data_IF_463125305812
#
_entry.id   IF_463125305812
#
_cell.length_a   1.000
_cell.length_b   1.000
_cell.length_c   1.000
_cell.angle_alpha   90.00
_cell.angle_beta   90.00
_cell.angle_gamma   90.00
#
_symmetry.space_group_name_H-M   'P 1'
#
loop_
_entity.id
_entity.type
_entity.pdbx_description
1 polymer ?
#
# COMPACT_ATOMS: atom_id res chain seq x y z
N UNK A 1 -16.57 45.31 10.22
CA UNK A 1 -16.41 44.93 9.11
C UNK A 1 -14.58 44.50 8.48
N UNK A 2 -14.61 43.18 8.86
CA UNK A 2 -13.13 42.77 8.23
C UNK A 2 -13.01 41.85 7.73
N UNK A 3 -13.36 41.67 7.01
CA UNK A 3 -13.09 40.44 5.75
C UNK A 3 -11.70 39.54 6.00
N UNK A 4 -11.86 38.85 6.24
CA UNK A 4 -11.02 37.49 6.70
C UNK A 4 -11.28 36.34 5.57
N UNK A 5 -11.09 36.89 4.46
CA UNK A 5 -10.98 35.84 3.05
C UNK A 5 -9.62 35.27 4.11
N UNK A 6 -9.43 34.12 4.47
CA UNK A 6 -8.40 33.26 4.58
C UNK A 6 -8.29 32.75 2.89
N UNK A 7 -7.26 32.71 2.07
CA UNK A 7 -7.49 32.62 0.91
C UNK A 7 -6.72 31.05 0.68
N UNK A 8 -7.73 29.95 0.10
CA UNK A 8 -8.13 29.02 0.39
C UNK A 8 -6.92 28.30 -0.72
N UNK A 9 -5.72 27.82 0.47
CA UNK A 9 -4.78 27.09 -0.49
C UNK A 9 -5.26 26.42 -1.04
N UNK A 10 -4.41 26.09 -2.63
CA UNK A 10 -4.54 25.16 -3.28
C UNK A 10 -4.10 23.33 -2.36
N UNK A 11 -4.72 22.41 -2.18
CA UNK A 11 -5.18 21.14 -2.33
C UNK A 11 -4.23 20.55 -2.79
N UNK A 12 -2.84 19.92 -2.79
CA UNK A 12 -2.15 18.98 -3.27
C UNK A 12 -2.31 17.94 -2.88
N UNK A 13 -2.71 16.86 -3.43
CA UNK A 13 -2.71 15.48 -2.83
C UNK A 13 -1.24 14.42 -3.47
N UNK A 14 -0.50 14.62 -3.32
CA UNK A 14 0.72 13.98 -3.60
C UNK A 14 1.03 12.68 -3.18
N UNK A 15 1.17 11.58 -3.70
CA UNK A 15 1.01 10.05 -2.94
C UNK A 15 2.62 9.47 -2.53
N UNK A 16 3.43 10.45 -3.18
CA UNK A 16 4.72 10.51 -2.83
C UNK A 16 5.14 10.64 -1.49
N UNK A 17 4.81 11.93 -0.84
CA UNK A 17 4.63 12.08 0.40
C UNK A 17 4.50 11.05 2.01
N UNK A 18 5.58 11.55 2.65
CA UNK A 18 5.66 10.84 4.16
C UNK A 18 4.43 11.56 5.09
N UNK A 19 3.51 10.74 5.41
CA UNK A 19 2.60 11.37 6.61
C UNK A 19 3.12 10.91 7.83
N UNK A 20 3.79 9.49 8.11
CA UNK A 20 3.88 9.11 9.45
C UNK A 20 5.47 8.74 9.65
N UNK A 21 5.87 9.19 10.83
CA UNK A 21 7.26 8.52 10.58
C UNK A 21 7.34 7.02 11.02
N UNK A 22 8.50 6.73 11.04
CA UNK A 22 8.47 4.88 11.25
C UNK A 22 8.30 4.45 12.89
N UNK A 23 8.32 5.52 14.06
CA UNK A 23 7.64 5.66 15.28
C UNK A 23 5.90 5.12 15.38
N UNK A 24 5.38 5.76 14.37
CA UNK A 24 3.68 5.62 14.47
C UNK A 24 3.31 4.18 13.79
N UNK A 25 2.42 4.08 14.62
CA UNK A 25 1.69 2.67 14.22
C UNK A 25 0.09 3.08 14.20
N UNK A 26 -0.55 1.67 13.97
CA UNK A 26 -2.17 2.11 13.51
C UNK A 26 -3.07 3.00 14.42
N UNK A 27 -2.70 2.52 16.03
CA UNK A 27 -3.29 3.29 16.93
C UNK A 27 -2.99 4.91 16.81
N UNK A 28 -2.68 5.22 16.37
CA UNK A 28 -2.36 6.70 15.67
C UNK A 28 -3.20 7.57 15.04
N UNK A 29 -3.73 6.67 14.15
CA UNK A 29 -4.52 6.95 12.92
C UNK A 29 -6.16 7.49 13.71
N UNK A 30 -6.69 6.97 15.18
CA UNK A 30 -7.99 7.25 15.18
C UNK A 30 -9.14 7.32 14.83
N UNK A 31 -10.41 7.94 14.74
CA UNK A 31 -11.87 7.60 13.56
C UNK A 31 -10.76 7.85 12.29
N UNK A 32 -10.82 6.67 11.11
CA UNK A 32 -10.69 6.81 9.75
C UNK A 32 -11.40 6.54 8.69
N UNK A 33 -11.41 7.39 8.02
CA UNK A 33 -12.10 7.45 7.02
C UNK A 33 -11.57 7.20 5.66
N UNK A 34 -12.24 6.24 4.31
CA UNK A 34 -11.64 5.74 3.48
C UNK A 34 -12.71 6.26 2.23
N UNK A 35 -11.98 7.54 1.69
CA UNK A 35 -12.76 8.23 -0.02
C UNK A 35 -12.36 6.56 -1.08
N UNK A 36 -13.72 6.10 -1.38
CA UNK A 36 -13.53 5.13 -2.55
C UNK A 36 -12.97 3.57 -1.71
N UNK A 37 -13.66 3.19 -0.79
CA UNK A 37 -13.36 2.50 0.13
C UNK A 37 -13.62 0.92 -0.40
N UNK A 38 -14.35 0.96 -1.53
CA UNK A 38 -14.67 -0.28 -2.87
C UNK A 38 -13.25 -0.50 -3.56
N UNK A 39 -12.67 0.38 -3.55
CA UNK A 39 -11.51 -0.03 -4.39
C UNK A 39 -10.20 -1.14 -4.24
N UNK A 40 -9.67 -1.80 -4.78
CA UNK A 40 -8.99 -2.80 -5.02
C UNK A 40 -8.00 -2.39 -3.38
N UNK A 41 -7.07 -1.65 -3.33
CA UNK A 41 -6.07 -1.16 -2.62
C UNK A 41 -6.75 -1.33 -1.57
N UNK A 42 -7.77 -0.16 -1.92
CA UNK A 42 -8.69 0.65 -0.61
C UNK A 42 -9.29 -0.38 0.50
N UNK A 43 -10.21 -1.15 0.13
CA UNK A 43 -10.76 -2.39 0.62
C UNK A 43 -9.87 -3.04 1.74
N UNK A 44 -8.96 -3.80 1.10
CA UNK A 44 -7.61 -4.45 1.85
C UNK A 44 -7.10 -3.84 3.29
N UNK A 45 -6.85 -2.72 2.85
CA UNK A 45 -6.36 -1.70 3.85
C UNK A 45 -7.50 -1.62 5.08
N UNK A 46 -8.33 -1.54 4.61
CA UNK A 46 -9.63 -0.97 5.54
C UNK A 46 -9.75 -2.22 6.33
N UNK A 47 -10.00 -3.35 5.79
CA UNK A 47 -10.24 -4.30 6.50
C UNK A 47 -8.87 -4.87 7.55
N UNK A 48 -7.76 -4.63 7.20
CA UNK A 48 -6.62 -4.75 8.01
C UNK A 48 -6.61 -3.45 9.23
N UNK A 49 -6.72 -2.59 8.85
CA UNK A 49 -6.58 -1.52 10.05
C UNK A 49 -7.67 -1.79 10.86
N UNK A 50 -9.39 -2.30 10.40
CA UNK A 50 -10.73 -2.74 11.31
C UNK A 50 -10.08 -4.31 12.27
N UNK A 51 -9.30 -5.38 11.30
CA UNK A 51 -9.31 -5.92 11.76
C UNK A 51 -7.92 -5.95 13.30
N UNK A 52 -7.09 -4.95 13.19
CA UNK A 52 -6.34 -4.43 14.26
C UNK A 52 -7.23 -3.50 15.58
N UNK A 53 -8.36 -3.34 15.31
CA UNK A 53 -9.68 -2.37 16.39
C UNK A 53 -9.50 -0.71 15.79
N UNK A 54 -8.94 -0.71 14.92
CA UNK A 54 -9.10 0.83 14.33
C UNK A 54 -11.07 1.24 13.73
N UNK A 55 -11.21 2.20 14.40
CA UNK A 55 -12.38 3.00 13.76
C UNK A 55 -12.26 3.18 12.34
N UNK A 56 -12.97 2.25 11.43
CA UNK A 56 -12.52 2.83 10.11
C UNK A 56 -13.93 2.83 9.69
N UNK A 57 -14.43 3.34 8.62
CA UNK A 57 -15.46 3.49 7.62
C UNK A 57 -15.44 4.06 6.55
N UNK A 58 -15.89 4.42 5.46
CA UNK A 58 -15.26 4.84 4.48
C UNK A 58 -16.78 5.30 3.29
N UNK A 59 -16.62 5.49 1.99
CA UNK A 59 -17.79 6.12 1.39
C UNK A 59 -17.12 5.41 -0.04
N UNK A 60 -18.11 5.24 -0.79
CA UNK A 60 -17.77 4.83 -2.23
C UNK A 60 -19.02 5.26 -3.25
N UNK A 61 -19.03 5.63 -4.58
CA UNK A 61 -19.35 5.97 -5.59
C UNK A 61 -20.95 4.61 -5.71
N UNK A 62 -20.53 3.24 -6.07
CA UNK A 62 -21.72 2.55 -6.38
C UNK A 62 -21.33 1.62 -5.48
N UNK A 63 -22.35 1.01 -4.72
CA UNK A 63 -22.78 -0.73 -4.20
C UNK A 63 -21.31 -2.16 -4.97
N UNK A 64 -20.41 -2.73 -4.54
CA UNK A 64 -19.97 -3.65 -5.41
C UNK A 64 -19.55 -5.10 -4.14
N UNK A 65 -19.14 -5.74 -4.79
CA UNK A 65 -18.96 -7.09 -3.83
C UNK A 65 -17.59 -6.56 -2.60
N UNK A 66 -16.84 -5.48 -3.21
CA UNK A 66 -16.24 -5.73 -1.88
C UNK A 66 -16.57 -5.01 -1.08
N UNK A 67 -17.58 -3.45 -1.13
CA UNK A 67 -18.31 -2.90 -0.12
C UNK A 67 -19.22 -3.80 0.23
N UNK A 68 -20.03 -4.54 -0.34
CA UNK A 68 -20.94 -5.69 0.15
C UNK A 68 -20.03 -6.38 1.45
N UNK A 69 -18.44 -6.77 1.71
CA UNK A 69 -17.81 -7.72 2.07
C UNK A 69 -17.76 -6.51 3.13
N UNK A 70 -17.50 -5.81 3.15
CA UNK A 70 -17.09 -4.95 4.16
C UNK A 70 -17.87 -4.25 5.19
N UNK A 71 -19.29 -4.22 4.28
CA UNK A 71 -20.67 -4.25 5.60
C UNK A 71 -20.67 -5.45 6.02
N UNK A 72 -20.00 -6.09 5.67
CA UNK A 72 -20.30 -8.04 6.45
C UNK A 72 -19.53 -7.92 7.54
N UNK A 73 -18.35 -7.60 7.29
CA UNK A 73 -17.37 -7.20 8.31
C UNK A 73 -17.99 -6.55 9.44
N UNK A 74 -18.92 -5.30 9.44
CA UNK A 74 -19.24 -4.50 10.41
C UNK A 74 -18.67 -3.44 10.36
N UNK A 75 -18.01 -2.67 8.91
CA UNK A 75 -17.49 -1.66 8.68
C UNK A 75 -18.55 -0.30 8.11
N UNK A 76 -18.92 0.47 7.98
CA UNK A 76 -20.07 1.25 7.91
C UNK A 76 -19.23 1.94 6.45
N UNK A 77 -20.41 1.44 5.47
CA UNK A 77 -19.77 1.86 3.99
C UNK A 77 -21.27 2.96 3.47
N UNK A 78 -20.94 4.48 3.19
CA UNK A 78 -21.75 5.74 2.74
C UNK A 78 -21.62 5.21 1.03
N UNK A 79 -23.30 5.64 0.50
CA UNK A 79 -22.92 5.93 -1.07
C UNK A 79 -22.96 7.11 -0.97
N UNK A 80 -21.94 7.77 -2.35
CA UNK A 80 -21.85 9.07 -2.67
C UNK A 80 -21.54 9.53 -1.82
N UNK A 81 -20.07 10.77 -2.71
CA UNK A 81 -19.19 11.38 -1.66
C UNK A 81 -19.65 12.73 -1.29
N UNK A 82 -19.59 12.57 -0.08
CA UNK A 82 -20.25 13.97 0.68
C UNK A 82 -19.23 15.03 1.83
N UNK A 83 -19.32 16.02 1.94
CA UNK A 83 -18.56 16.95 3.19
C UNK A 83 -19.29 16.05 4.70
N UNK A 84 -20.42 15.89 4.46
CA UNK A 84 -20.96 15.48 6.09
C UNK A 84 -20.03 13.80 6.23
N UNK A 85 -19.75 13.15 5.17
CA UNK A 85 -18.93 11.58 5.61
C UNK A 85 -17.77 11.80 6.77
N UNK A 86 -16.67 12.73 6.50
CA UNK A 86 -16.02 12.93 7.29
C UNK A 86 -15.80 13.89 8.62
N UNK A 87 -17.29 14.21 8.77
CA UNK A 87 -17.51 14.59 10.04
C UNK A 87 -16.78 14.12 11.43
N UNK A 88 -16.17 14.71 12.52
CA UNK A 88 -15.51 13.82 13.10
C UNK A 88 -14.61 12.88 13.19
N UNK A 89 -13.90 12.47 11.67
CA UNK A 89 -13.51 11.55 11.72
C UNK A 89 -11.20 12.60 12.01
N UNK A 90 -10.54 11.68 12.36
CA UNK A 90 -9.11 12.26 12.43
C UNK A 90 -8.01 11.98 11.32
N UNK A 91 -8.50 10.93 10.99
CA UNK A 91 -7.73 10.66 9.22
C UNK A 91 -8.63 9.74 8.29
N UNK A 92 -8.28 11.03 7.02
CA UNK A 92 -8.95 10.62 5.61
C UNK A 92 -7.94 10.17 4.71
N UNK A 93 -8.16 8.94 4.58
CA UNK A 93 -7.37 8.10 3.54
C UNK A 93 -8.22 7.74 2.19
N UNK A 94 -6.69 8.96 0.79
CA UNK A 94 -7.78 8.80 -0.14
C UNK A 94 -6.53 7.64 -1.03
N UNK A 95 -6.74 7.36 -2.54
CA UNK A 95 -6.01 6.69 -3.23
C UNK A 95 -5.69 7.72 -4.81
N UNK A 96 -5.06 7.36 -5.70
CA UNK A 96 -4.29 8.82 -5.96
C UNK A 96 -5.30 8.88 -7.91
N UNK A 97 -6.80 7.78 -7.62
CA UNK A 97 -7.83 7.99 -8.21
C UNK A 97 -9.08 9.42 -7.47
N UNK A 98 -8.86 9.82 -6.54
CA UNK A 98 -9.21 10.90 -6.24
C UNK A 98 -8.39 12.19 -6.52
N UNK A 99 -9.36 13.19 -6.63
CA UNK A 99 -9.48 14.29 -6.88
C UNK A 99 -9.12 15.66 -6.25
N UNK A 100 -8.61 16.81 -5.77
CA UNK A 100 -8.52 17.65 -4.94
C UNK A 100 -9.80 18.07 -4.49
N UNK A 101 -10.70 18.08 -6.00
CA UNK A 101 -11.95 19.07 -5.77
C UNK A 101 -12.99 18.05 -5.45
N UNK A 102 -13.11 16.90 -4.81
CA UNK A 102 -13.83 16.11 -3.93
C UNK A 102 -14.61 16.77 -2.51
N UNK A 103 -15.56 16.34 -2.26
CA UNK A 103 -16.06 17.12 -1.87
C UNK A 103 -16.00 16.71 0.09
N UNK A 104 -15.24 15.56 0.00
CA UNK A 104 -15.12 14.84 1.32
C UNK A 104 -13.64 15.21 1.80
N UNK A 105 -12.67 15.24 0.71
CA UNK A 105 -11.64 16.68 0.45
C UNK A 105 -11.23 18.10 1.14
N UNK A 106 -12.16 18.20 0.17
CA UNK A 106 -12.38 20.06 0.99
C UNK A 106 -12.65 19.99 1.85
N UNK A 107 -13.95 19.10 2.43
CA UNK A 107 -14.34 19.15 4.13
C UNK A 107 -13.24 18.68 4.62
N UNK A 108 -12.97 17.80 5.02
CA UNK A 108 -11.36 17.20 5.43
C UNK A 108 -10.42 18.40 5.77
N UNK A 109 -9.76 19.07 4.81
CA UNK A 109 -9.25 20.32 4.87
C UNK A 109 -9.30 21.27 5.23
N UNK A 110 -10.45 21.69 5.22
CA UNK A 110 -11.02 23.25 5.91
C UNK A 110 -10.96 22.51 7.66
N UNK A 111 -11.42 21.40 8.01
CA UNK A 111 -11.32 20.86 9.09
C UNK A 111 -10.14 20.44 9.64
N UNK A 112 -8.86 20.53 9.02
CA UNK A 112 -7.21 20.61 9.32
C UNK A 112 -7.38 19.40 9.55
N UNK A 113 -8.24 18.01 9.43
CA UNK A 113 -8.04 17.06 9.24
C UNK A 113 -6.56 16.46 8.93
N UNK A 114 -6.15 15.11 9.05
CA UNK A 114 -5.10 14.39 8.57
C UNK A 114 -5.04 13.62 7.40
N UNK A 115 -4.98 14.08 6.08
CA UNK A 115 -5.24 13.48 4.80
C UNK A 115 -4.23 12.78 4.36
N UNK A 116 -4.10 11.76 4.48
CA UNK A 116 -3.11 10.42 4.07
C UNK A 116 -3.59 9.54 2.50
N UNK A 117 -2.46 9.58 1.67
CA UNK A 117 -2.31 8.58 0.84
C UNK A 117 -2.64 6.73 1.32
N UNK A 118 -3.26 5.93 0.59
CA UNK A 118 -3.42 4.72 0.83
C UNK A 118 -2.26 4.01 0.86
N UNK A 119 -0.94 4.28 0.22
CA UNK A 119 0.20 4.23 0.70
C UNK A 119 0.76 4.25 2.30
N UNK A 120 0.56 5.54 2.71
CA UNK A 120 0.94 5.44 3.91
C UNK A 120 0.22 5.10 5.29
N UNK A 121 -0.89 4.36 5.18
CA UNK A 121 -1.65 3.43 5.64
C UNK A 121 -0.68 1.94 5.34
N UNK A 122 -0.56 1.41 3.54
CA UNK A 122 0.31 0.33 4.33
C UNK A 122 1.62 0.49 4.68
N UNK A 123 2.39 1.95 4.60
CA UNK A 123 4.05 1.68 5.48
C UNK A 123 3.71 2.04 7.02
N UNK A 124 2.63 2.55 7.29
CA UNK A 124 2.34 2.48 8.65
C UNK A 124 1.91 0.96 9.03
N UNK A 125 1.61 0.22 8.62
CA UNK A 125 1.25 -1.45 8.71
C UNK A 125 2.46 -2.29 8.82
N UNK A 126 3.50 -1.71 7.80
CA UNK A 126 4.50 -2.60 7.48
C UNK A 126 5.55 -2.17 9.16
N UNK A 127 5.55 -0.76 9.70
CA UNK A 127 6.11 -0.46 10.87
C UNK A 127 5.56 -1.38 12.01
N UNK A 128 5.16 -2.23 12.44
CA UNK A 128 5.00 -3.30 13.33
C UNK A 128 5.13 -4.48 12.90
N UNK A 129 5.69 -4.99 11.50
CA UNK A 129 5.82 -6.15 10.79
C UNK A 129 7.12 -6.52 10.56
N UNK A 130 7.71 -7.86 9.90
CA UNK A 130 8.53 -7.74 9.11
C UNK A 130 8.14 -7.71 7.66
N UNK A 131 8.13 -7.11 7.38
CA UNK A 131 7.35 -6.17 5.81
C UNK A 131 8.33 -7.31 4.86
N UNK A 132 7.40 -8.10 4.30
CA UNK A 132 8.09 -8.71 2.45
C UNK A 132 7.55 -7.38 1.67
N UNK A 133 7.89 -7.01 0.79
CA UNK A 133 7.27 -6.05 -0.23
C UNK A 133 7.64 -6.96 -1.85
N UNK A 134 6.42 -6.69 -2.66
CA UNK A 134 6.63 -7.58 -4.09
C UNK A 134 6.53 -6.51 -4.97
N UNK A 135 7.44 -5.97 -5.63
CA UNK A 135 7.88 -4.76 -6.65
C UNK A 135 7.71 -5.59 -7.96
N UNK A 136 7.43 -4.78 -9.17
CA UNK A 136 7.92 -4.82 -10.53
C UNK A 136 6.73 -4.62 -11.92
N UNK A 137 6.64 -4.25 -12.74
CA UNK A 137 5.76 -4.05 -13.63
C UNK A 137 5.06 -5.13 -14.42
N UNK A 138 5.20 -6.44 -13.79
CA UNK A 138 4.57 -7.85 -13.66
C UNK A 138 5.07 -8.63 -12.75
N UNK A 139 3.31 -9.02 -12.17
CA UNK A 139 4.12 -10.64 -11.73
C UNK A 139 3.84 -10.77 -10.23
N UNK A 140 3.82 -9.38 -9.61
CA UNK A 140 3.83 -8.50 -8.10
C UNK A 140 2.62 -9.59 -8.06
N UNK A 141 1.15 -9.67 -8.13
CA UNK A 141 -0.28 -10.27 -7.76
C UNK A 141 0.74 -11.83 -6.95
N UNK A 142 0.57 -12.58 -8.56
CA UNK A 142 0.40 -13.51 -8.25
C UNK A 142 2.26 -14.17 -7.67
N UNK A 143 3.00 -13.50 -7.45
CA UNK A 143 4.67 -13.48 -6.39
C UNK A 143 4.16 -13.66 -4.94
N UNK A 144 3.22 -12.25 -4.65
CA UNK A 144 2.89 -11.91 -3.19
C UNK A 144 2.12 -12.94 -3.07
N UNK A 145 1.00 -13.51 -3.25
CA UNK A 145 -0.31 -14.13 -3.71
C UNK A 145 1.04 -15.89 -2.99
N UNK A 146 1.80 -15.65 -4.09
CA UNK A 146 2.12 -17.39 -3.32
C UNK A 146 3.26 -17.08 -2.32
N UNK A 147 3.43 -16.36 -2.22
CA UNK A 147 4.86 -16.48 -0.75
C UNK A 147 3.60 -16.41 0.19
N UNK A 148 2.33 -15.48 0.33
CA UNK A 148 1.15 -15.37 1.15
C UNK A 148 0.86 -17.10 1.33
N UNK A 149 0.43 -17.27 0.57
CA UNK A 149 -0.21 -19.21 0.38
C UNK A 149 1.05 -19.69 0.73
N UNK A 150 2.28 -20.00 0.50
CA UNK A 150 3.46 -21.02 1.38
C UNK A 150 3.33 -20.17 2.89
N UNK A 151 3.74 -19.00 3.22
CA UNK A 151 3.39 -18.63 4.94
C UNK A 151 2.51 -19.57 5.57
N UNK A 152 1.05 -18.98 4.86
CA UNK A 152 -0.37 -19.27 5.86
C UNK A 152 -0.26 -21.02 5.79
N UNK A 153 0.19 -21.83 4.53
CA UNK A 153 0.42 -23.48 4.95
C UNK A 153 1.21 -23.90 5.19
N UNK A 154 2.66 -23.34 5.42
CA UNK A 154 3.12 -24.34 5.82
C UNK A 154 4.29 -23.16 7.06
N UNK A 155 3.91 -22.14 6.98
CA UNK A 155 4.65 -21.42 8.05
C UNK A 155 4.46 -22.25 9.72
N UNK A 156 5.47 -21.56 10.28
CA UNK A 156 5.61 -22.00 11.90
C UNK A 156 5.92 -20.74 12.67
N UNK A 157 5.82 -21.08 14.15
CA UNK A 157 6.25 -20.01 14.74
C UNK A 157 5.66 -18.53 14.50
N UNK A 158 6.55 -17.74 14.16
CA UNK A 158 6.45 -16.34 14.07
C UNK A 158 6.04 -16.26 12.43
N UNK A 159 6.49 -17.25 11.52
CA UNK A 159 5.84 -17.10 10.23
C UNK A 159 4.75 -17.24 9.97
N UNK A 160 3.85 -18.14 10.94
CA UNK A 160 2.34 -18.94 11.13
C UNK A 160 1.32 -17.48 10.91
N UNK A 161 0.63 -17.63 10.44
CA UNK A 161 -0.83 -16.93 10.01
C UNK A 161 -0.51 -15.37 9.49
N UNK A 162 0.65 -15.36 8.42
CA UNK A 162 0.91 -13.62 8.44
C UNK A 162 -0.27 -12.71 7.70
N UNK A 163 0.17 -11.51 8.04
CA UNK A 163 -0.59 -10.47 7.55
C UNK A 163 -0.10 -10.26 5.89
N UNK A 164 -1.37 -10.12 5.12
CA UNK A 164 -0.98 -9.95 3.45
C UNK A 164 -1.81 -8.67 2.76
N UNK A 165 -1.48 -7.64 2.21
CA UNK A 165 -2.14 -6.95 1.61
C UNK A 165 -1.63 -7.23 -0.14
N UNK A 166 -2.50 -7.57 -0.45
CA UNK A 166 -2.16 -8.36 -2.61
C UNK A 166 -3.52 -7.89 -3.15
N UNK A 167 -3.03 -7.96 -4.41
CA UNK A 167 -4.45 -7.55 -5.61
C UNK A 167 -4.75 -8.77 -5.45
N UNK A 168 -4.79 -9.97 -5.23
CA UNK A 168 -5.48 -11.06 -5.63
C UNK A 168 -6.09 -12.14 -4.39
N UNK A 169 -6.16 -13.19 -4.38
CA UNK A 169 -6.92 -14.01 -3.40
C UNK A 169 -5.66 -15.30 -3.10
N UNK A 170 -5.82 -15.77 -2.22
CA UNK A 170 -5.11 -16.90 -1.78
C UNK A 170 -6.12 -18.33 -1.21
N UNK A 171 -5.58 -19.42 -1.42
CA UNK A 171 -6.76 -20.50 -0.80
C UNK A 171 -6.00 -20.42 0.25
N UNK A 172 -7.27 -20.74 1.45
CA UNK A 172 -6.59 -21.13 3.07
C UNK A 172 -6.90 -22.33 3.53
N UNK A 173 -6.24 -22.69 4.57
CA UNK A 173 -6.29 -24.15 4.46
C UNK A 173 -7.57 -25.29 4.93
N UNK A 174 -8.42 -25.04 4.91
CA UNK A 174 -10.31 -25.68 4.56
C UNK A 174 -10.29 -25.17 3.35
N UNK A 175 -9.67 -24.74 2.35
CA UNK A 175 -9.76 -24.83 0.64
C UNK A 175 -10.64 -24.41 0.63
N UNK A 176 -11.07 -22.69 1.19
CA UNK A 176 -11.92 -21.26 1.35
C UNK A 176 -11.04 -20.77 0.63
N UNK A 177 -11.79 -19.76 -0.89
CA UNK A 177 -10.82 -18.87 -0.98
C UNK A 177 -10.82 -17.09 0.11
N UNK A 178 -9.26 -16.79 0.47
CA UNK A 178 -9.54 -15.85 0.90
C UNK A 178 -9.00 -14.27 -0.07
N UNK A 179 -9.80 -13.46 0.20
CA UNK A 179 -9.73 -12.34 -0.15
C UNK A 179 -8.08 -11.65 0.18
N UNK A 180 -7.41 -10.54 -0.84
CA UNK A 180 -6.35 -10.14 -0.48
C UNK A 180 -5.82 -9.06 1.05
N UNK A 181 -6.87 -9.08 1.74
CA UNK A 181 -6.67 -8.34 2.89
C UNK A 181 -6.68 -8.90 4.32
N UNK A 182 -5.53 -9.28 4.87
CA UNK A 182 -5.78 -9.99 6.15
C UNK A 182 -4.73 -9.61 7.51
N UNK A 183 -5.00 -9.14 8.86
CA UNK A 183 -4.42 -9.01 9.83
C UNK A 183 -3.91 -10.09 10.77
N UNK A 184 -2.63 -10.83 9.88
CA UNK A 184 -2.39 -12.13 10.92
C UNK A 184 -1.69 -11.98 11.87
N UNK A 185 -1.64 -12.79 13.06
CA UNK A 185 -0.81 -12.33 14.53
C UNK A 185 0.46 -12.92 14.02
N UNK A 186 1.33 -13.70 13.04
CA UNK A 186 2.53 -13.88 13.29
C UNK A 186 3.12 -12.32 12.51
N UNK A 187 4.67 -12.65 12.57
CA UNK A 187 5.44 -11.61 12.44
C UNK A 187 5.77 -11.13 11.15
N UNK A 188 5.15 -11.79 9.84
CA UNK A 188 5.15 -11.19 8.50
C UNK A 188 4.02 -10.47 7.76
N UNK A 189 4.47 -9.68 7.16
CA UNK A 189 3.50 -8.57 6.09
C UNK A 189 4.02 -8.85 4.98
N UNK A 190 3.29 -9.96 3.67
CA UNK A 190 3.73 -9.88 3.14
C UNK A 190 2.80 -8.26 1.61
N UNK A 191 3.39 -7.72 1.24
CA UNK A 191 2.73 -6.62 0.45
C UNK A 191 3.13 -6.34 -1.02
N UNK A 192 1.91 -6.21 -2.31
CA UNK A 192 2.52 -5.91 -3.15
C UNK A 192 2.27 -4.08 -2.94
N UNK A 193 4.01 -3.76 -3.72
CA UNK A 193 4.63 -2.74 -4.17
C UNK A 193 4.32 -1.90 -5.35
N UNK A 194 3.08 -1.24 -5.61
CA UNK A 194 2.61 -0.83 -6.38
C UNK A 194 3.21 0.47 -7.16
N UNK A 195 4.13 0.23 -8.15
CA UNK A 195 4.87 1.28 -8.75
C UNK A 195 4.54 2.23 -9.79
N UNK A 196 2.71 2.36 -9.76
CA UNK A 196 1.81 3.03 -10.55
C UNK A 196 2.25 4.66 -10.50
N UNK A 197 2.50 5.04 -9.12
CA UNK A 197 2.24 6.50 -8.53
C UNK A 197 3.34 6.77 -7.93
N UNK A 198 4.80 6.06 -8.02
CA UNK A 198 5.86 6.08 -7.22
C UNK A 198 5.71 6.10 -6.02
N UNK A 199 4.27 5.74 -5.04
CA UNK A 199 4.59 5.75 -4.08
C UNK A 199 4.89 5.07 -3.03
N UNK A 200 5.43 3.56 -3.94
CA UNK A 200 6.02 2.63 -3.30
C UNK A 200 7.53 2.94 -3.02
N UNK A 201 8.01 3.61 -3.39
CA UNK A 201 9.25 4.72 -3.25
C UNK A 201 9.46 4.68 -1.74
N UNK A 202 8.90 4.99 -0.90
CA UNK A 202 8.37 5.80 0.74
C UNK A 202 8.80 4.31 1.35
N UNK A 203 8.48 3.10 0.70
CA UNK A 203 8.29 1.66 1.77
C UNK A 203 9.62 1.23 2.13
N UNK A 204 9.65 0.94 3.08
CA UNK A 204 11.03 0.41 4.08
C UNK A 204 10.65 -1.34 4.45
N UNK A 205 11.13 -1.73 3.59
CA UNK A 205 10.46 -3.74 4.03
C UNK A 205 11.72 -4.21 4.59
N UNK A 206 11.91 -5.16 5.34
CA UNK A 206 12.48 -5.85 5.72
C UNK A 206 13.01 -6.69 4.67
N UNK A 207 12.70 -7.17 3.45
CA UNK A 207 12.58 -7.87 2.34
C UNK A 207 12.11 -6.83 0.94
N UNK A 208 12.96 -6.44 -0.04
CA UNK A 208 11.99 -6.35 -0.93
C UNK A 208 12.61 -7.41 -2.40
N UNK A 209 11.23 -7.96 -2.83
CA UNK A 209 11.23 -8.57 -4.19
C UNK A 209 10.98 -7.54 -5.33
N UNK A 210 11.39 -7.51 -6.57
CA UNK A 210 11.64 -7.13 -7.43
C UNK A 210 11.57 -8.20 -8.81
N UNK A 211 10.54 -8.31 -9.26
CA UNK A 211 10.20 -9.38 -9.99
C UNK A 211 10.56 -8.90 -11.56
N UNK A 212 10.45 -8.01 -11.94
CA UNK A 212 11.33 -6.77 -13.03
C UNK A 212 10.99 -5.55 -13.11
N UNK A 213 11.68 -4.74 -13.57
CA UNK A 213 11.29 -3.30 -13.91
C UNK A 213 11.34 -2.85 -15.26
N UNK A 214 10.84 -3.47 -16.32
CA UNK A 214 10.17 -3.40 -17.21
C UNK A 214 9.41 -1.81 -17.37
N UNK A 215 9.59 -1.00 -18.49
CA UNK A 215 9.39 0.22 -18.47
C UNK A 215 7.53 0.45 -18.69
N UNK A 216 7.25 1.10 -17.54
CA UNK A 216 5.28 1.25 -17.82
C UNK A 216 5.41 2.55 -17.16
N UNK A 217 3.87 2.88 -16.82
CA UNK A 217 3.68 4.05 -16.73
C UNK A 217 4.41 5.16 -16.70
N UNK A 218 4.83 5.43 -18.23
CA UNK A 218 5.44 6.50 -18.42
C UNK A 218 4.58 7.72 -18.78
N UNK A 219 3.61 7.87 -18.06
CA UNK A 219 2.52 9.08 -18.24
C UNK A 219 2.75 9.54 -16.91
N UNK A 220 3.13 8.66 -15.80
CA UNK A 220 3.56 9.49 -14.51
C UNK A 220 4.93 9.79 -14.46
N UNK A 221 5.66 8.65 -14.44
CA UNK A 221 6.89 9.04 -14.08
C UNK A 221 7.83 9.83 -15.51
N UNK A 222 7.46 9.92 -16.76
CA UNK A 222 8.18 10.82 -17.93
C UNK A 222 8.97 9.99 -18.91
N UNK A 223 9.86 9.55 -17.88
CA UNK A 223 11.11 8.88 -18.58
C UNK A 223 10.83 7.32 -17.84
N UNK A 224 11.92 6.42 -18.69
CA UNK A 224 12.41 4.78 -17.95
C UNK A 224 13.58 4.94 -17.31
N UNK A 225 14.49 6.31 -17.07
CA UNK A 225 15.57 6.48 -16.25
C UNK A 225 14.57 6.77 -14.67
N UNK A 226 13.86 7.94 -15.17
CA UNK A 226 13.07 8.32 -13.74
C UNK A 226 12.05 7.07 -12.98
N UNK A 227 11.64 5.97 -13.81
CA UNK A 227 11.07 4.81 -13.77
C UNK A 227 11.66 3.90 -12.91
N UNK A 228 12.68 4.02 -13.50
CA UNK A 228 13.95 3.01 -12.82
C UNK A 228 14.41 3.54 -11.27
N UNK A 229 14.96 4.93 -11.31
CA UNK A 229 15.27 5.67 -10.25
C UNK A 229 14.37 5.61 -9.14
N UNK A 230 12.71 5.56 -9.12
CA UNK A 230 12.02 4.89 -8.36
C UNK A 230 12.12 3.51 -7.72
N UNK A 231 12.73 2.78 -8.39
CA UNK A 231 12.99 1.36 -8.35
C UNK A 231 14.45 1.13 -7.20
N UNK A 232 14.86 2.13 -7.37
CA UNK A 232 16.39 2.40 -6.65
C UNK A 232 16.43 2.78 -5.29
N UNK A 233 15.18 3.44 -5.34
CA UNK A 233 14.87 4.16 -4.18
C UNK A 233 14.17 3.31 -3.27
N UNK A 234 12.88 2.37 -3.69
CA UNK A 234 12.36 1.32 -3.31
C UNK A 234 13.38 0.61 -2.41
N UNK A 235 14.27 -0.29 -3.51
CA UNK A 235 15.61 -1.10 -3.22
C UNK A 235 16.58 -0.94 -2.28
N UNK A 236 17.04 0.24 -2.21
CA UNK A 236 18.13 0.87 -1.14
C UNK A 236 17.06 0.82 0.14
N UNK A 237 15.76 1.11 0.43
CA UNK A 237 15.22 1.06 1.64
C UNK A 237 14.84 -0.62 2.45
N UNK A 238 15.48 -1.28 1.32
CA UNK A 238 15.38 -2.55 1.97
C UNK A 238 16.06 -2.68 2.87
N UNK A 239 16.02 -3.31 4.43
CA UNK A 239 16.65 -3.50 5.25
C UNK A 239 17.54 -4.96 6.07
N UNK A 240 17.29 -5.94 4.89
CA UNK A 240 18.18 -6.83 4.94
C UNK A 240 18.31 -7.45 3.95
N UNK A 241 17.25 -7.44 2.85
CA UNK A 241 17.89 -8.41 1.75
C UNK A 241 16.87 -7.53 0.62
N UNK A 242 17.30 -8.08 -0.81
CA UNK A 242 16.36 -7.56 -2.34
C UNK A 242 16.69 -8.73 -2.60
N UNK A 243 15.54 -9.41 -3.35
CA UNK A 243 15.56 -10.15 -4.32
C UNK A 243 14.77 -9.96 -5.47
N UNK A 244 16.52 -9.70 -6.71
CA UNK A 244 15.78 -9.29 -7.85
C UNK A 244 15.75 -10.28 -8.93
N UNK A 245 14.77 -10.46 -9.97
CA UNK A 245 15.15 -11.87 -11.41
C UNK A 245 16.57 -10.89 -12.01
N UNK A 246 17.56 -11.57 -12.14
CA UNK A 246 18.73 -11.20 -13.04
C UNK A 246 18.60 -11.67 -14.57
N UNK A 247 17.46 -12.26 -14.96
CA UNK A 247 17.24 -12.30 -16.58
C UNK A 247 16.43 -10.82 -16.92
N UNK A 248 16.07 -9.89 -15.95
CA UNK A 248 15.33 -8.99 -16.39
C UNK A 248 16.62 -7.92 -16.80
N UNK A 249 16.88 -7.35 -17.74
CA UNK A 249 17.49 -5.93 -18.13
C UNK A 249 17.23 -5.08 -17.82
N UNK A 250 16.23 -4.71 -17.18
CA UNK A 250 15.52 -3.43 -15.96
C UNK A 250 16.36 -3.87 -14.93
N UNK A 251 15.77 -4.72 -13.85
CA UNK A 251 16.67 -5.49 -12.57
C UNK A 251 18.26 -5.10 -12.88
N UNK A 252 18.51 -5.51 -14.00
CA UNK A 252 20.32 -5.81 -14.11
C UNK A 252 20.67 -3.99 -14.04
N UNK A 253 19.93 -3.19 -14.58
CA UNK A 253 20.33 -1.59 -14.64
C UNK A 253 20.14 -1.28 -13.23
N UNK A 254 18.87 -1.10 -12.27
CA UNK A 254 18.33 -0.86 -10.95
C UNK A 254 19.68 -1.34 -10.07
N UNK A 255 20.50 -2.62 -10.55
CA UNK A 255 21.30 -2.94 -9.21
C UNK A 255 22.48 -2.23 -9.89
N UNK A 256 22.72 -1.76 -11.00
CA UNK A 256 24.12 -0.95 -11.31
C UNK A 256 24.13 -0.20 -10.52
N UNK A 257 22.56 0.46 -10.67
CA UNK A 257 22.73 2.14 -9.67
C UNK A 257 22.73 1.82 -8.11
N UNK A 258 22.88 0.93 -7.11
CA UNK A 258 22.61 0.66 -6.18
C UNK A 258 23.66 1.48 -5.50
N UNK A 259 23.36 1.80 -4.42
CA UNK A 259 25.09 1.80 -3.38
C UNK A 259 25.68 0.69 -2.92
N UNK A 260 26.62 0.80 -2.30
CA UNK A 260 27.23 -0.50 -2.07
C UNK A 260 26.65 -1.51 -0.99
N UNK A 261 25.92 -0.87 -0.38
CA UNK A 261 25.30 -0.93 1.20
C UNK A 261 24.26 -2.14 0.21
N UNK A 262 23.07 -1.41 -0.35
CA UNK A 262 21.80 -1.75 -1.05
C UNK A 262 22.39 -3.06 -2.03
N UNK A 263 23.10 -3.06 -2.74
CA UNK A 263 23.90 -3.91 -3.64
C UNK A 263 24.62 -5.47 -2.50
N UNK A 264 25.54 -4.97 -2.02
CA UNK A 264 26.17 -6.17 -1.01
C UNK A 264 24.72 -7.08 -0.18
N UNK A 265 23.46 -6.79 -0.36
CA UNK A 265 22.49 -7.61 0.11
C UNK A 265 21.48 -7.65 -0.37
N UNK A 266 21.66 -7.92 -1.85
CA UNK A 266 21.02 -8.05 -3.37
C UNK A 266 21.31 -9.28 -3.57
N UNK A 267 20.16 -10.26 -3.89
CA UNK A 267 20.01 -11.63 -4.02
C UNK A 267 19.63 -11.35 -5.74
N UNK A 268 20.72 -12.09 -6.61
CA UNK A 268 19.79 -12.11 -8.10
C UNK A 268 19.50 -13.48 -8.51
N UNK A 269 18.13 -13.79 -8.47
CA UNK A 269 17.81 -15.34 -9.49
C UNK A 269 18.20 -15.38 -10.83
N UNK A 270 18.76 -16.11 -11.20
CA UNK A 270 18.72 -16.60 -12.54
C UNK A 270 17.95 -17.69 -12.67
N UNK A 271 16.90 -17.56 -14.10
CA UNK A 271 16.40 -18.44 -14.43
C UNK A 271 17.58 -19.50 -15.31
N UNK A 272 18.16 -20.22 -14.79
CA UNK A 272 19.38 -21.18 -15.39
C UNK A 272 19.12 -22.08 -16.49
N UNK A 273 19.54 -21.31 -17.47
CA UNK A 273 20.22 -22.06 -18.49
C UNK A 273 21.61 -22.75 -17.98
N UNK A 274 21.07 -23.98 -18.83
CA UNK A 274 22.31 -24.70 -18.28
C UNK A 274 23.72 -24.74 -17.67
#
# INVERSE_FOLDING_TARGET
MTDNQREAGTIILDPTHVSFSQQEGVNDLGATHFIGIGGAGMSVLAEMLYEQGVEVDGSDREPSAKTDRLQGLGIAVEFGQREENVEGKQTIVFSSAIKPDNPEIVAAHAAGERIVHRSDILSLLMNTKRAVTVAGAHGKTTTSSMLAHILTHAGEGNLADPSYAIGGSIQGKDGVMLDGGHAGQGDVLVAEADESDGSFAKYHPEIAIVTNSEADHLDHYGTQENYRAAFVDHVQHAVKSVVMCGDDEGNLAVLRALDASAAAHTVCLLYTSD
#
